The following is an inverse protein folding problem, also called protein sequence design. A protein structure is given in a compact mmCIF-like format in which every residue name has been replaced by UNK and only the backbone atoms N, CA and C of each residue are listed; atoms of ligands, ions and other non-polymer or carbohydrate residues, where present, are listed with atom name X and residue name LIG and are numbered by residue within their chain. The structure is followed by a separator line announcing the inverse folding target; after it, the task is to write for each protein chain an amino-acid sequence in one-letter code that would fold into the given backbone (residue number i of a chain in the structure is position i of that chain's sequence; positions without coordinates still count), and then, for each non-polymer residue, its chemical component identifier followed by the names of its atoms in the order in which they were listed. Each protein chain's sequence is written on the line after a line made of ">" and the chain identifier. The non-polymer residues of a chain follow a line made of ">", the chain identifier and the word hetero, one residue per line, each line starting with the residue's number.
data_IF_288412440711
#
_entry.id   IF_288412440711
#
_cell.length_a   1.000
_cell.length_b   1.000
_cell.length_c   1.000
_cell.angle_alpha   90.00
_cell.angle_beta   90.00
_cell.angle_gamma   90.00
#
_symmetry.space_group_name_H-M   'P 1'
#
loop_
_entity.id
_entity.type
_entity.pdbx_description
1 polymer ?
#
# COMPACT_ATOMS: atom_id res chain seq x y z
N UNK A 1 -52.15 -24.90 2.36
CA UNK A 1 -50.85 -25.39 3.07
C UNK A 1 -50.15 -24.09 3.83
N UNK A 2 -50.64 -22.92 3.78
CA UNK A 2 -49.94 -21.70 3.94
C UNK A 2 -50.13 -20.84 5.09
N UNK A 3 -51.25 -21.33 5.77
CA UNK A 3 -51.48 -20.47 7.01
C UNK A 3 -51.39 -21.38 8.60
N UNK A 4 -51.40 -22.59 8.33
CA UNK A 4 -51.08 -23.49 9.04
C UNK A 4 -49.48 -23.52 10.30
N UNK A 5 -48.70 -22.75 9.27
CA UNK A 5 -47.30 -22.98 9.79
C UNK A 5 -47.48 -21.48 10.76
N UNK A 6 -47.55 -20.52 10.41
CA UNK A 6 -47.70 -19.33 11.31
C UNK A 6 -48.15 -19.28 12.53
N UNK A 7 -48.61 -20.20 13.36
CA UNK A 7 -49.28 -20.46 14.12
C UNK A 7 -48.64 -21.50 15.06
N UNK A 8 -48.08 -22.33 14.83
CA UNK A 8 -47.06 -23.33 15.41
C UNK A 8 -45.50 -22.37 16.10
N UNK A 9 -44.93 -21.12 15.07
CA UNK A 9 -44.09 -20.24 15.45
C UNK A 9 -44.77 -19.49 16.88
N UNK A 10 -45.96 -18.85 16.80
CA UNK A 10 -46.10 -17.77 17.45
C UNK A 10 -46.61 -18.59 19.04
N UNK A 11 -46.77 -19.57 19.35
CA UNK A 11 -47.46 -20.36 20.45
C UNK A 11 -45.54 -21.11 21.15
N UNK A 12 -44.65 -21.08 20.13
CA UNK A 12 -43.64 -21.47 20.74
C UNK A 12 -42.60 -20.26 21.27
N UNK A 13 -42.77 -18.90 20.48
CA UNK A 13 -42.10 -18.02 20.71
C UNK A 13 -43.18 -17.48 22.37
N UNK A 14 -43.91 -17.69 22.53
CA UNK A 14 -44.45 -16.81 23.75
C UNK A 14 -44.35 -18.27 25.00
N UNK A 15 -43.73 -19.67 24.41
CA UNK A 15 -43.51 -20.27 25.59
C UNK A 15 -41.91 -19.77 26.25
N UNK A 16 -41.28 -19.49 25.35
CA UNK A 16 -39.50 -18.73 25.64
C UNK A 16 -39.37 -17.60 26.12
N UNK A 17 -40.50 -16.87 26.00
CA UNK A 17 -40.91 -15.06 26.39
C UNK A 17 -41.82 -15.52 28.41
N UNK A 18 -41.99 -16.84 28.21
CA UNK A 18 -42.69 -17.13 29.95
C UNK A 18 -42.11 -18.09 30.65
N UNK A 19 -40.90 -18.58 29.75
CA UNK A 19 -39.63 -19.42 30.43
C UNK A 19 -38.48 -17.94 30.95
N UNK A 20 -38.37 -17.43 30.12
CA UNK A 20 -37.31 -15.79 30.69
C UNK A 20 -37.79 -15.26 31.87
N UNK A 21 -39.26 -14.57 32.10
CA UNK A 21 -40.15 -14.23 33.07
C UNK A 21 -39.59 -14.62 34.66
N UNK A 22 -39.37 -15.97 34.64
CA UNK A 22 -39.20 -16.95 35.70
C UNK A 22 -38.01 -17.23 36.28
N UNK A 23 -37.28 -16.00 35.52
CA UNK A 23 -35.76 -16.41 35.69
C UNK A 23 -34.88 -15.46 36.57
N UNK A 24 -35.79 -14.24 36.92
CA UNK A 24 -34.95 -12.73 37.21
C UNK A 24 -36.07 -12.34 38.23
N UNK A 25 -35.91 -13.56 39.59
CA UNK A 25 -36.04 -13.20 40.68
C UNK A 25 -35.37 -14.03 41.57
N UNK A 26 -33.98 -13.19 41.91
CA UNK A 26 -32.83 -12.89 42.32
C UNK A 26 -31.72 -13.12 41.86
N UNK A 27 -31.32 -11.67 41.77
CA UNK A 27 -29.83 -11.40 41.76
C UNK A 27 -29.62 -10.17 41.67
N UNK A 28 -28.76 -9.36 43.10
CA UNK A 28 -28.48 -8.15 43.26
C UNK A 28 -28.15 -7.06 41.68
N UNK A 29 -28.95 -6.51 41.42
CA UNK A 29 -28.54 -5.57 40.90
C UNK A 29 -27.59 -4.46 40.58
N UNK A 30 -25.83 -5.00 40.52
CA UNK A 30 -24.81 -3.71 39.91
C UNK A 30 -25.48 -3.44 38.92
N UNK A 31 -25.32 -2.04 38.63
CA UNK A 31 -25.46 -0.97 37.25
C UNK A 31 -24.23 -0.86 36.82
N UNK A 32 -24.33 -1.55 35.75
CA UNK A 32 -23.42 -1.33 34.90
C UNK A 32 -23.73 0.09 34.08
N UNK A 33 -22.61 0.98 33.95
CA UNK A 33 -23.04 2.47 33.11
C UNK A 33 -23.15 1.70 32.16
N UNK A 34 -24.39 2.46 31.42
CA UNK A 34 -25.10 2.37 30.22
C UNK A 34 -24.02 3.04 29.52
N UNK A 35 -22.87 3.50 29.16
CA UNK A 35 -21.77 3.96 28.11
C UNK A 35 -22.82 4.46 26.74
N UNK A 36 -22.75 5.77 26.50
CA UNK A 36 -23.60 6.46 25.26
C UNK A 36 -23.40 5.35 24.35
N UNK A 37 -24.14 4.65 22.96
CA UNK A 37 -23.76 4.71 21.70
C UNK A 37 -23.28 5.94 21.00
N UNK A 38 -21.88 5.70 20.80
CA UNK A 38 -20.83 6.90 19.68
C UNK A 38 -21.12 6.10 18.84
N UNK A 39 -21.87 6.29 17.69
CA UNK A 39 -21.52 5.92 16.18
C UNK A 39 -20.19 6.05 15.85
N UNK A 40 -19.34 7.09 16.04
CA UNK A 40 -17.80 6.76 16.10
C UNK A 40 -17.11 5.99 16.26
N UNK A 41 -17.55 5.67 17.31
CA UNK A 41 -16.99 3.90 17.72
C UNK A 41 -17.43 2.76 16.79
N UNK A 42 -18.21 2.38 16.13
CA UNK A 42 -18.71 1.67 15.52
C UNK A 42 -17.23 1.03 14.35
N UNK A 43 -16.59 2.09 14.12
CA UNK A 43 -15.44 1.42 13.01
C UNK A 43 -14.29 1.89 13.34
N UNK A 44 -14.38 2.17 14.72
CA UNK A 44 -13.12 2.36 14.93
C UNK A 44 -11.68 1.55 15.18
N UNK A 45 -12.46 0.44 15.32
CA UNK A 45 -11.50 -1.12 15.19
C UNK A 45 -10.93 -1.20 13.87
N UNK A 46 -11.67 -1.03 12.82
CA UNK A 46 -11.41 -1.25 11.57
C UNK A 46 -10.27 -0.16 10.62
N UNK A 47 -10.73 0.82 11.27
CA UNK A 47 -10.22 1.77 10.57
C UNK A 47 -8.42 2.23 11.95
N UNK A 48 -8.54 1.93 12.61
CA UNK A 48 -7.22 1.04 13.27
C UNK A 48 -6.61 0.25 12.40
N UNK A 49 -7.29 -0.87 11.96
CA UNK A 49 -6.61 -2.01 11.08
C UNK A 49 -6.28 -1.19 9.90
N UNK A 50 -6.97 -0.74 9.63
CA UNK A 50 -7.13 -0.64 8.17
C UNK A 50 -5.96 0.77 7.93
N UNK A 51 -5.07 1.72 9.10
CA UNK A 51 -4.07 2.41 9.43
C UNK A 51 -3.21 1.75 9.58
N UNK A 52 -3.43 0.48 10.20
CA UNK A 52 -2.03 -0.46 10.55
C UNK A 52 -1.67 -1.00 9.08
N UNK A 53 -2.58 -1.69 8.63
CA UNK A 53 -2.17 -2.20 6.89
C UNK A 53 -0.90 -1.54 6.35
N UNK A 54 -0.81 -0.21 6.37
CA UNK A 54 0.10 0.38 5.52
C UNK A 54 -0.57 0.57 3.97
N UNK A 55 -0.88 -1.04 3.54
CA UNK A 55 -1.02 -1.14 2.27
C UNK A 55 -2.13 -0.57 1.68
N UNK A 56 -2.01 0.54 1.25
CA UNK A 56 -2.66 1.11 0.05
C UNK A 56 -2.87 0.27 -1.13
N UNK A 57 -3.87 0.34 -1.82
CA UNK A 57 -3.76 -0.82 -3.07
C UNK A 57 -4.59 -1.79 -2.32
N UNK A 58 -5.35 -1.55 -1.19
CA UNK A 58 -6.19 -3.24 -1.52
C UNK A 58 -6.47 -4.07 -2.33
N UNK A 59 -7.00 -3.55 -3.21
CA UNK A 59 -7.65 -4.29 -4.43
C UNK A 59 -6.28 -4.73 -5.88
N UNK A 60 -5.26 -4.10 -5.24
CA UNK A 60 -4.06 -4.84 -6.53
C UNK A 60 -3.60 -5.96 -5.93
N UNK A 61 -3.79 -7.36 -6.14
CA UNK A 61 -3.40 -8.27 -5.68
C UNK A 61 -3.44 -9.21 -7.07
N UNK A 62 -2.31 -8.69 -8.00
CA UNK A 62 -2.38 -9.78 -9.33
C UNK A 62 -2.26 -11.59 -9.60
N UNK A 63 -1.60 -11.65 -8.18
CA UNK A 63 -1.25 -13.14 -7.90
C UNK A 63 -0.88 -12.96 -6.22
N UNK A 64 -0.86 -14.28 -5.53
CA UNK A 64 -0.51 -14.72 -4.31
C UNK A 64 0.95 -13.84 -3.66
N UNK A 65 1.74 -13.37 -4.31
CA UNK A 65 3.47 -12.92 -3.91
C UNK A 65 4.54 -14.81 -4.26
N UNK A 66 3.91 -15.01 -5.13
CA UNK A 66 4.52 -16.50 -5.04
C UNK A 66 5.50 -16.43 -6.30
N UNK A 67 5.66 -15.54 -7.37
CA UNK A 67 6.07 -15.30 -8.47
C UNK A 67 8.12 -15.14 -8.47
N UNK A 68 8.46 -15.39 -9.44
CA UNK A 68 10.51 -14.84 -9.61
C UNK A 68 10.09 -13.73 -8.97
N UNK A 69 11.27 -13.44 -8.11
CA UNK A 69 11.92 -11.61 -7.64
C UNK A 69 13.00 -11.25 -8.27
N UNK A 70 13.50 -10.69 -8.64
CA UNK A 70 14.62 -10.02 -8.82
C UNK A 70 14.93 -8.52 -8.10
N UNK A 71 15.59 -8.31 -7.53
CA UNK A 71 16.05 -6.94 -6.90
C UNK A 71 17.23 -6.36 -7.24
N UNK A 72 16.98 -5.03 -7.73
CA UNK A 72 18.42 -4.16 -7.70
C UNK A 72 18.11 -3.20 -6.92
N UNK A 73 19.49 -2.77 -6.45
CA UNK A 73 19.62 -1.14 -5.69
C UNK A 73 20.04 -0.09 -7.09
N UNK A 74 19.90 1.15 -6.71
CA UNK A 74 20.20 1.93 -7.55
C UNK A 74 22.01 2.37 -6.95
N UNK A 75 22.40 2.40 -8.06
CA UNK A 75 23.75 2.87 -7.01
C UNK A 75 24.48 3.53 -8.24
N UNK A 76 24.57 4.79 -7.90
CA UNK A 76 25.55 6.01 -8.96
C UNK A 76 24.87 6.06 -10.35
N UNK A 77 23.77 5.74 -10.02
CA UNK A 77 22.66 5.95 -11.25
C UNK A 77 22.34 4.94 -12.25
N UNK A 78 23.37 3.58 -11.11
CA UNK A 78 23.13 2.26 -12.29
C UNK A 78 22.26 1.05 -11.35
N UNK A 79 22.15 0.41 -12.26
CA UNK A 79 21.08 -1.11 -11.75
C UNK A 79 22.56 -1.73 -10.71
N UNK A 80 22.31 -2.14 -9.21
CA UNK A 80 22.98 -3.08 -9.01
C UNK A 80 22.42 -4.22 -8.44
N UNK A 81 22.64 -5.56 -8.82
CA UNK A 81 21.43 -6.68 -8.16
C UNK A 81 22.13 -7.13 -6.58
N UNK A 82 21.14 -6.82 -5.96
CA UNK A 82 21.11 -7.04 -4.66
C UNK A 82 21.04 -8.62 -4.34
N UNK A 83 21.64 -9.21 -3.03
CA UNK A 83 22.01 -10.59 -2.69
C UNK A 83 20.82 -10.93 -2.15
N UNK A 84 20.11 -12.59 -3.14
CA UNK A 84 19.26 -13.04 -2.74
C UNK A 84 19.19 -13.20 -1.21
N UNK A 85 20.18 -13.63 -0.72
CA UNK A 85 20.10 -13.38 1.05
C UNK A 85 19.08 -12.48 1.53
N UNK A 86 19.68 -11.12 0.80
CA UNK A 86 18.83 -10.22 1.73
C UNK A 86 17.32 -9.52 1.06
N UNK A 87 16.77 -9.99 0.11
CA UNK A 87 15.71 -9.86 -0.63
C UNK A 87 14.70 -9.45 1.26
N UNK A 88 14.04 -8.44 1.32
CA UNK A 88 13.60 -8.15 1.82
C UNK A 88 14.08 -6.96 2.76
N UNK A 89 15.35 -6.84 2.75
CA UNK A 89 15.82 -5.56 3.55
C UNK A 89 16.25 -4.50 2.18
N UNK A 90 15.76 -3.28 3.07
CA UNK A 90 16.02 -2.17 2.20
C UNK A 90 16.21 -1.27 3.16
N UNK A 91 17.00 -0.13 2.01
CA UNK A 91 17.94 1.24 3.18
C UNK A 91 16.65 2.70 2.75
N UNK A 92 16.39 3.51 3.73
CA UNK A 92 15.90 4.85 3.22
C UNK A 92 16.32 5.60 2.57
N UNK A 93 17.23 5.65 2.40
CA UNK A 93 18.58 6.17 1.59
C UNK A 93 18.36 6.36 0.82
N UNK A 94 18.04 4.66 -0.10
CA UNK A 94 18.22 3.98 -1.40
C UNK A 94 17.33 4.28 -1.96
N UNK A 95 17.16 4.06 -3.18
CA UNK A 95 16.01 3.79 -4.14
C UNK A 95 16.31 2.14 -4.97
N UNK A 96 15.34 1.39 -5.45
CA UNK A 96 15.11 0.02 -5.27
C UNK A 96 14.08 -0.11 -6.89
N UNK A 97 14.59 -0.99 -8.01
CA UNK A 97 13.87 -1.64 -8.50
C UNK A 97 13.73 -3.34 -8.27
N UNK A 98 12.39 -3.68 -8.49
CA UNK A 98 11.93 -4.83 -8.01
C UNK A 98 11.70 -5.53 -9.29
N UNK A 99 12.19 -6.28 -9.95
CA UNK A 99 11.04 -7.07 -11.66
C UNK A 99 10.58 -8.05 -10.49
N UNK A 100 9.47 -8.39 -10.75
CA UNK A 100 8.69 -9.53 -10.31
C UNK A 100 7.64 -10.15 -11.37
N UNK A 101 7.87 -11.56 -11.76
CA UNK A 101 7.48 -12.39 -12.87
C UNK A 101 6.65 -13.21 -12.54
N UNK A 102 5.37 -13.69 -13.21
CA UNK A 102 4.31 -14.33 -12.07
C UNK A 102 3.60 -14.73 -13.36
N UNK A 103 3.15 -16.60 -13.09
CA UNK A 103 2.29 -16.68 -14.36
C UNK A 103 0.37 -16.68 -14.19
N UNK A 104 0.03 -16.29 -15.16
CA UNK A 104 -1.20 -16.21 -15.24
C UNK A 104 -2.03 -16.30 -16.55
N UNK A 105 -3.42 -17.27 -16.61
CA UNK A 105 -3.37 -17.75 -17.71
C UNK A 105 -2.69 -18.27 -18.38
N UNK A 106 -2.00 -19.15 -18.59
CA UNK A 106 -0.67 -19.86 -18.80
C UNK A 106 -0.21 -18.89 -19.79
N UNK A 107 0.21 -17.57 -19.45
CA UNK A 107 1.05 -16.30 -19.47
C UNK A 107 1.84 -15.76 -19.13
N UNK A 108 3.27 -15.15 -18.93
CA UNK A 108 4.14 -14.70 -17.95
C UNK A 108 3.75 -13.54 -18.13
N UNK A 109 3.60 -12.69 -16.76
CA UNK A 109 3.14 -11.63 -16.52
C UNK A 109 4.58 -10.76 -15.92
N UNK A 110 4.24 -9.32 -15.85
CA UNK A 110 5.54 -8.86 -15.33
C UNK A 110 5.21 -7.23 -14.61
N UNK A 111 5.70 -7.27 -13.18
CA UNK A 111 5.29 -6.40 -12.54
C UNK A 111 6.54 -5.38 -12.21
N UNK A 112 6.90 -4.28 -12.68
CA UNK A 112 8.24 -3.59 -12.23
C UNK A 112 7.57 -2.50 -10.94
N UNK A 113 7.92 -2.81 -9.78
CA UNK A 113 8.46 -1.69 -8.59
C UNK A 113 9.20 -1.47 -9.05
N UNK A 114 9.14 0.62 -8.62
CA UNK A 114 10.65 1.25 -8.15
C UNK A 114 10.31 2.02 -6.82
N UNK A 115 10.74 1.40 -5.59
CA UNK A 115 10.66 1.39 -4.40
C UNK A 115 11.23 2.57 -4.22
N UNK A 116 11.30 3.71 -3.64
CA UNK A 116 11.57 5.21 -3.36
C UNK A 116 12.01 5.05 -2.18
N UNK A 117 13.30 5.13 -1.25
CA UNK A 117 13.24 5.39 0.33
C UNK A 117 12.80 6.72 0.40
N UNK A 118 12.52 7.10 1.71
CA UNK A 118 12.15 8.62 2.10
C UNK A 118 12.84 9.39 1.97
N UNK A 119 14.48 8.83 2.51
CA UNK A 119 15.73 9.78 2.62
C UNK A 119 16.76 9.69 1.01
N UNK A 120 16.17 8.59 0.69
CA UNK A 120 16.46 9.06 -1.07
C UNK A 120 16.48 9.97 -1.71
N UNK A 121 17.86 10.12 -2.60
CA UNK A 121 18.08 11.41 -2.97
C UNK A 121 17.29 11.58 -4.30
N UNK A 122 17.07 12.91 -4.96
CA UNK A 122 16.06 13.41 -5.86
C UNK A 122 16.44 12.13 -7.27
N UNK A 123 17.48 12.31 -7.79
CA UNK A 123 18.41 12.15 -8.41
C UNK A 123 18.30 10.61 -8.61
N UNK A 124 18.52 9.82 -7.56
CA UNK A 124 18.36 8.38 -7.46
C UNK A 124 17.10 8.08 -7.81
N UNK A 125 15.79 8.51 -6.77
CA UNK A 125 14.33 8.26 -7.24
C UNK A 125 14.27 8.83 -8.95
N UNK A 126 14.72 9.80 -9.51
CA UNK A 126 14.63 10.16 -10.54
C UNK A 126 14.99 8.87 -11.56
N UNK A 127 16.77 8.29 -11.33
CA UNK A 127 17.20 7.01 -11.71
C UNK A 127 16.46 5.56 -12.09
N UNK A 128 15.73 5.46 -10.66
CA UNK A 128 14.42 4.42 -10.63
C UNK A 128 13.61 4.49 -11.47
N UNK A 129 12.78 5.92 -11.74
CA UNK A 129 12.31 5.70 -12.63
C UNK A 129 12.85 5.70 -13.81
N UNK A 130 13.72 6.21 -14.40
CA UNK A 130 14.24 5.53 -15.69
C UNK A 130 14.23 4.24 -15.92
N UNK A 131 15.00 3.83 -14.97
CA UNK A 131 15.29 2.13 -15.24
C UNK A 131 14.20 1.71 -15.29
N UNK A 132 12.84 1.49 -14.68
CA UNK A 132 11.62 1.18 -14.85
C UNK A 132 11.38 1.27 -15.94
N UNK A 133 11.29 1.79 -16.39
CA UNK A 133 11.18 2.57 -18.33
C UNK A 133 11.60 1.70 -18.89
N UNK A 134 12.99 1.46 -18.87
CA UNK A 134 14.21 0.83 -19.57
C UNK A 134 13.91 -0.67 -19.46
N UNK A 135 13.64 -0.75 -18.53
CA UNK A 135 12.67 -2.68 -17.68
C UNK A 135 11.60 -3.34 -18.44
N UNK A 136 10.92 -2.35 -18.49
CA UNK A 136 9.60 -2.72 -19.14
C UNK A 136 9.98 -2.63 -21.07
N UNK A 137 10.00 -1.42 -21.29
CA UNK A 137 11.16 -1.49 -22.52
C UNK A 137 11.79 -2.75 -23.48
N UNK A 138 12.62 -3.37 -22.46
CA UNK A 138 13.35 -4.78 -22.10
C UNK A 138 12.03 -6.47 -22.55
N UNK A 139 11.06 -6.00 -21.74
CA UNK A 139 10.04 -6.68 -21.58
C UNK A 139 8.93 -6.24 -22.88
N UNK A 140 9.28 -5.64 -23.70
CA UNK A 140 8.47 -5.60 -24.72
C UNK A 140 7.11 -4.56 -24.33
N UNK A 141 7.42 -3.74 -23.52
CA UNK A 141 6.38 -2.36 -22.85
C UNK A 141 4.94 -2.99 -22.22
N UNK A 142 4.90 -5.04 -21.41
CA UNK A 142 4.31 -5.10 -20.93
C UNK A 142 4.02 -5.46 -19.12
N UNK A 143 5.04 -4.93 -18.54
CA UNK A 143 5.20 -4.82 -17.26
C UNK A 143 3.86 -3.81 -16.90
N UNK A 144 3.12 -3.86 -16.16
CA UNK A 144 2.57 -2.59 -15.12
C UNK A 144 3.78 -2.30 -13.69
N UNK A 145 4.13 -0.83 -13.95
CA UNK A 145 4.90 -0.13 -13.61
C UNK A 145 4.20 0.43 -12.59
N UNK A 146 4.77 -0.17 -11.15
CA UNK A 146 4.35 0.62 -10.06
C UNK A 146 5.72 1.36 -9.08
N UNK A 147 4.97 2.69 -8.95
CA UNK A 147 6.00 3.74 -8.21
C UNK A 147 5.56 3.53 -6.27
N UNK A 148 6.67 2.74 -5.57
CA UNK A 148 6.07 2.85 -4.63
C UNK A 148 7.53 3.66 -3.83
N UNK A 149 6.51 4.57 -2.89
CA UNK A 149 7.21 5.66 -1.52
C UNK A 149 7.15 4.65 -0.26
N UNK A 150 8.51 4.47 0.57
CA UNK A 150 8.61 4.20 2.17
C UNK A 150 7.21 4.21 2.48
N UNK A 151 6.73 2.90 3.37
CA UNK A 151 5.52 3.30 4.22
C UNK A 151 4.40 3.37 3.81
N UNK A 152 4.24 2.87 2.31
CA UNK A 152 2.85 3.17 1.61
C UNK A 152 3.27 1.83 0.49
N UNK A 153 3.78 1.15 0.94
CA UNK A 153 3.80 -0.02 0.28
C UNK A 153 2.49 -0.92 -0.20
N UNK A 154 2.20 -1.47 -1.81
CA UNK A 154 0.75 -1.86 -1.83
C UNK A 154 0.64 -3.65 -0.92
N UNK A 155 -0.07 -4.03 -0.66
CA UNK A 155 -0.21 -4.86 -0.40
C UNK A 155 -0.07 -6.07 -0.56
N UNK A 156 0.31 -6.73 -2.21
CA UNK A 156 0.90 -6.89 -3.05
C UNK A 156 2.53 -7.17 -3.13
N UNK A 157 3.24 -5.82 -3.02
CA UNK A 157 4.44 -5.63 -2.76
C UNK A 157 4.97 -6.42 -1.21
N UNK A 158 4.33 -6.11 -0.33
CA UNK A 158 4.90 -6.76 1.04
C UNK A 158 4.62 -7.94 1.03
N UNK A 159 3.57 -8.77 0.11
CA UNK A 159 3.22 -10.35 0.15
C UNK A 159 4.69 -11.32 -0.40
N UNK A 160 4.86 -10.58 -1.05
CA UNK A 160 6.83 -10.66 -2.16
C UNK A 160 7.42 -11.19 -0.91
N UNK A 161 7.07 -10.47 0.60
CA UNK A 161 8.85 -10.77 1.45
C UNK A 161 8.01 -11.67 2.59
N UNK A 162 6.72 -12.02 2.38
CA UNK A 162 6.06 -13.01 3.20
C UNK A 162 6.20 -12.47 4.61
N UNK A 163 6.49 -11.69 4.62
CA UNK A 163 6.30 -11.22 6.25
C UNK A 163 7.86 -10.87 6.80
N UNK A 164 9.05 -10.38 5.81
CA UNK A 164 10.32 -10.14 6.12
C UNK A 164 10.54 -9.26 5.73
N UNK A 165 10.17 -8.06 5.32
CA UNK A 165 10.06 -6.95 5.07
C UNK A 165 10.86 -5.88 5.88
N UNK A 166 12.21 -5.64 6.06
CA UNK A 166 12.91 -4.66 7.25
C UNK A 166 13.34 -3.18 6.21
N UNK A 167 12.93 -2.28 6.75
CA UNK A 167 13.28 -0.88 6.29
C UNK A 167 14.23 0.00 7.23
N UNK A 168 15.79 -0.35 6.97
CA UNK A 168 16.84 0.50 7.87
C UNK A 168 17.09 2.24 7.79
N UNK A 169 17.20 2.81 8.19
CA UNK A 169 17.56 3.93 8.33
C UNK A 169 18.83 4.16 7.28
N UNK A 170 19.32 5.47 6.89
CA UNK A 170 20.41 5.61 6.07
C UNK A 170 20.72 4.80 5.05
N UNK A 171 21.45 4.46 4.06
CA UNK A 171 22.09 3.88 2.90
C UNK A 171 23.23 3.78 2.13
N UNK A 172 23.51 3.48 0.75
CA UNK A 172 25.02 3.44 0.34
C UNK A 172 25.76 4.72 0.84
N UNK A 173 25.14 5.91 -0.09
CA UNK A 173 25.78 7.57 0.49
C UNK A 173 26.02 7.67 1.84
N UNK A 174 24.71 7.13 2.89
CA UNK A 174 25.55 7.40 4.35
C UNK A 174 26.62 6.03 4.43
N UNK A 175 27.03 5.56 3.53
CA UNK A 175 28.20 4.08 4.29
C UNK A 175 27.84 2.71 4.00
N UNK A 176 26.48 2.76 3.92
CA UNK A 176 25.87 1.21 4.43
C UNK A 176 26.22 0.23 3.32
N UNK A 177 27.30 -0.36 3.15
CA UNK A 177 27.76 -1.52 2.48
C UNK A 177 27.58 -2.88 2.61
N UNK A 178 26.97 -2.65 4.15
CA UNK A 178 26.46 -4.43 4.42
C UNK A 178 25.61 -3.89 5.65
N UNK A 179 24.82 -5.24 6.00
CA UNK A 179 23.40 -5.27 6.96
C UNK A 179 24.10 -4.97 8.58
N UNK A 180 25.44 -5.42 8.56
CA UNK A 180 26.16 -5.48 9.92
C UNK A 180 26.99 -4.22 10.27
N UNK A 181 27.16 -3.24 8.91
CA UNK A 181 28.13 -1.89 9.08
C UNK A 181 27.12 -1.15 10.12
N UNK A 182 28.42 -0.81 11.12
CA UNK A 182 27.88 0.14 12.42
C UNK A 182 28.50 1.82 11.60
N UNK A 183 27.38 3.10 11.23
CA UNK A 183 27.22 3.85 10.59
C UNK A 183 27.02 5.24 11.41
N UNK A 184 26.88 6.49 10.97
CA UNK A 184 25.98 7.23 11.52
C UNK A 184 25.15 7.38 12.89
N UNK A 185 24.19 6.21 12.05
CA UNK A 185 23.00 6.18 12.35
C UNK A 185 23.17 4.95 13.53
N UNK A 186 24.20 3.81 13.70
CA UNK A 186 24.19 3.02 14.88
C UNK A 186 26.04 2.66 15.05
N UNK A 187 25.92 3.85 15.86
CA UNK A 187 27.30 3.84 16.57
C UNK A 187 27.28 3.72 17.40
N UNK A 188 26.58 3.04 18.24
CA UNK A 188 26.72 2.87 19.28
C UNK A 188 26.46 1.31 19.57
N UNK A 189 25.60 0.62 18.52
CA UNK A 189 25.13 -1.08 18.84
C UNK A 189 23.60 -1.01 18.81
N UNK A 190 22.92 0.47 19.40
CA UNK A 190 21.26 0.40 19.41
C UNK A 190 20.82 0.65 18.35
N UNK A 191 19.18 0.16 17.76
CA UNK A 191 18.62 -0.09 16.88
C UNK A 191 17.03 0.32 17.38
N UNK A 192 16.29 0.90 16.75
CA UNK A 192 15.15 0.93 17.06
C UNK A 192 14.25 0.60 16.01
N UNK A 193 13.21 -0.42 15.95
CA UNK A 193 12.40 -0.87 15.00
C UNK A 193 10.95 -0.53 15.13
N UNK A 194 9.86 0.12 14.50
CA UNK A 194 8.56 0.04 14.82
C UNK A 194 7.92 -1.02 13.57
N UNK A 195 7.63 -1.96 14.27
CA UNK A 195 6.54 -2.79 14.03
C UNK A 195 4.78 -3.05 13.34
N UNK A 196 4.55 -3.52 12.08
CA UNK A 196 3.62 -2.94 11.70
C UNK A 196 3.11 -4.39 11.08
N UNK A 197 2.22 -4.17 10.92
CA UNK A 197 1.24 -5.25 9.88
C UNK A 197 -0.31 -5.94 10.59
N UNK A 198 -1.02 -6.06 9.49
CA UNK A 198 -2.33 -6.65 9.68
C UNK A 198 -2.78 -8.43 9.71
N UNK A 199 -1.44 -9.29 9.16
CA UNK A 199 -1.31 -10.62 8.84
C UNK A 199 -0.02 -10.74 8.87
N UNK A 200 0.21 -12.24 8.58
CA UNK A 200 1.34 -12.56 8.58
C UNK A 200 2.34 -12.50 6.96
N UNK A 201 1.39 -12.25 6.23
CA UNK A 201 2.01 -11.62 5.19
C UNK A 201 2.24 -10.34 4.85
N UNK A 202 2.09 -9.30 6.01
CA UNK A 202 2.06 -7.96 5.50
C UNK A 202 3.14 -7.22 6.36
N UNK A 203 3.64 -8.07 7.57
CA UNK A 203 4.74 -8.05 8.68
C UNK A 203 4.89 -6.80 8.20
N UNK A 204 6.00 -6.29 8.38
CA UNK A 204 6.97 -5.61 8.39
C UNK A 204 7.92 -4.70 9.75
N UNK A 205 9.17 -4.27 9.79
CA UNK A 205 9.81 -3.86 10.80
C UNK A 205 10.35 -2.51 9.90
N UNK A 206 10.12 -1.16 10.26
CA UNK A 206 10.89 0.12 9.78
C UNK A 206 11.91 0.78 11.47
N UNK A 207 13.43 1.02 10.50
CA UNK A 207 14.30 1.29 11.78
C UNK A 207 13.26 2.76 11.74
N UNK A 208 13.25 3.16 13.26
CA UNK A 208 13.04 4.65 13.70
C UNK A 208 14.76 5.28 14.45
N UNK A 209 14.02 6.75 14.72
CA UNK A 209 15.66 7.26 15.46
C UNK A 209 15.42 6.97 16.75
N UNK A 210 16.55 6.53 17.85
CA UNK A 210 16.03 5.95 18.77
C UNK A 210 15.91 6.99 19.79
N UNK A 211 14.70 7.26 20.03
CA UNK A 211 13.59 8.71 20.86
C UNK A 211 12.87 8.20 21.39
N UNK A 212 12.83 8.73 22.58
CA UNK A 212 10.95 8.73 22.95
C UNK A 212 9.86 8.87 22.10
N UNK A 213 10.01 9.69 21.31
CA UNK A 213 9.12 10.26 20.68
C UNK A 213 8.66 9.64 19.52
N UNK A 214 10.09 8.15 19.15
CA UNK A 214 9.32 7.42 18.01
C UNK A 214 8.21 5.94 18.34
N UNK A 215 7.93 6.37 19.59
CA UNK A 215 7.26 4.82 20.31
C UNK A 215 5.59 5.61 19.78
N UNK A 216 4.67 4.63 19.95
CA UNK A 216 3.71 5.19 20.09
C UNK A 216 2.96 3.79 20.40
N UNK A 217 1.58 3.71 21.10
CA UNK A 217 1.05 3.13 22.32
C UNK A 217 -0.05 2.16 21.42
N UNK A 218 -0.12 2.61 19.83
CA UNK A 218 -1.14 1.69 19.14
C UNK A 218 0.01 0.56 18.04
N UNK A 219 1.04 0.72 18.67
CA UNK A 219 2.63 -0.23 17.45
C UNK A 219 3.19 -1.23 18.80
N UNK A 220 3.94 -1.82 18.16
CA UNK A 220 4.82 -2.66 18.95
C UNK A 220 6.57 -2.46 18.45
N UNK A 221 7.69 -2.57 19.48
CA UNK A 221 8.86 -1.93 18.83
C UNK A 221 9.40 -2.78 19.19
N UNK A 222 10.75 -3.19 18.83
CA UNK A 222 12.00 -3.84 18.67
C UNK A 222 12.96 -2.81 19.27
N UNK A 223 13.34 -2.95 20.63
CA UNK A 223 14.26 -1.87 20.45
C UNK A 223 15.84 -3.05 20.42
N UNK A 224 17.06 -2.87 19.82
CA UNK A 224 17.96 -3.50 19.60
C UNK A 224 19.33 -2.78 20.47
N UNK A 225 19.90 -3.43 21.44
CA UNK A 225 20.99 -2.48 22.59
C UNK A 225 21.82 -3.77 22.17
N UNK A 226 23.52 -3.05 22.46
CA UNK A 226 24.26 -4.09 22.19
C UNK A 226 24.60 -5.38 23.73
N UNK A 227 23.68 -5.34 24.32
CA UNK A 227 23.35 -6.36 25.96
C UNK A 227 22.15 -6.80 25.39
N UNK A 228 21.13 -6.21 25.29
CA UNK A 228 19.49 -6.86 25.53
C UNK A 228 18.89 -6.29 24.12
N UNK A 229 17.72 -7.28 23.92
CA UNK A 229 16.93 -6.26 22.95
C UNK A 229 15.71 -6.65 23.51
N UNK A 230 14.62 -5.80 23.68
CA UNK A 230 13.21 -5.38 23.86
C UNK A 230 12.79 -5.18 22.84
N UNK A 231 11.48 -5.88 23.31
CA UNK A 231 10.36 -6.13 22.80
C UNK A 231 9.60 -5.35 23.22
N UNK A 232 8.72 -3.81 23.32
CA UNK A 232 7.70 -3.31 23.30
C UNK A 232 6.83 -2.90 23.35
N UNK A 233 5.67 -3.32 24.19
CA UNK A 233 4.19 -3.58 23.91
C UNK A 233 3.56 -2.17 24.00
N UNK A 234 2.92 -1.43 22.75
CA UNK A 234 2.13 -0.13 23.18
C UNK A 234 0.40 -0.97 23.18
N UNK A 235 -0.32 -0.61 24.42
CA UNK A 235 -1.30 -0.62 25.34
C UNK A 235 -2.54 -1.13 24.43
N UNK A 236 -2.19 -0.25 22.89
CA UNK A 236 -2.67 -0.28 21.45
C UNK A 236 -2.37 -1.36 20.54
N UNK A 237 -1.48 -1.98 20.92
CA UNK A 237 -0.76 -3.12 19.74
C UNK A 237 -2.21 -4.26 19.55
N UNK A 238 -2.20 -4.63 18.20
CA UNK A 238 -2.89 -6.18 18.16
C UNK A 238 -1.85 -7.01 18.28
N UNK A 239 -2.92 -8.29 18.76
CA UNK A 239 -2.30 -9.59 18.78
C UNK A 239 -1.25 -10.02 17.87
N UNK A 240 -1.75 -9.91 16.89
CA UNK A 240 -1.18 -10.45 15.51
C UNK A 240 0.17 -9.17 15.72
N UNK A 241 0.40 -8.01 15.54
CA UNK A 241 1.51 -7.38 15.96
C UNK A 241 2.44 -7.94 17.07
N UNK A 242 2.15 -8.36 17.89
CA UNK A 242 2.83 -9.34 19.06
C UNK A 242 3.35 -10.30 18.55
N UNK A 243 2.86 -10.89 17.47
CA UNK A 243 3.17 -12.62 17.01
C UNK A 243 4.19 -12.14 15.64
N UNK A 244 4.32 -11.25 15.24
CA UNK A 244 4.94 -10.39 14.45
C UNK A 244 6.25 -10.08 14.46
N UNK A 245 6.15 -9.39 16.26
CA UNK A 245 7.16 -8.65 16.66
C UNK A 245 8.42 -9.78 16.79
N UNK A 246 7.95 -11.28 17.16
CA UNK A 246 8.57 -12.77 17.52
C UNK A 246 9.91 -12.74 15.88
N UNK A 247 8.97 -12.75 14.71
CA UNK A 247 9.24 -12.50 13.71
C UNK A 247 10.57 -11.72 13.46
N UNK A 248 10.23 -10.35 13.66
CA UNK A 248 10.93 -9.25 13.20
C UNK A 248 12.15 -9.64 14.12
N UNK A 249 12.25 -9.84 15.77
CA UNK A 249 13.47 -10.18 16.17
C UNK A 249 14.21 -10.89 15.58
N UNK A 250 13.94 -12.45 15.18
CA UNK A 250 14.55 -13.63 14.51
C UNK A 250 15.18 -12.85 13.32
N UNK A 251 15.09 -11.40 12.69
CA UNK A 251 15.81 -10.95 11.66
C UNK A 251 16.58 -9.98 11.82
N UNK A 252 16.30 -9.00 12.93
CA UNK A 252 17.23 -7.96 13.25
C UNK A 252 18.09 -8.54 14.20
N UNK A 253 17.96 -9.53 15.17
CA UNK A 253 18.34 -9.68 16.38
C UNK A 253 18.65 -11.24 16.38
N UNK A 254 19.23 -12.14 15.54
CA UNK A 254 18.77 -13.61 15.38
C UNK A 254 19.68 -14.09 16.94
N UNK A 255 20.59 -13.49 17.70
CA UNK A 255 21.39 -14.40 18.29
C UNK A 255 20.78 -14.31 19.90
N UNK A 256 19.52 -13.06 19.83
CA UNK A 256 19.08 -12.64 21.36
C UNK A 256 17.90 -13.05 22.03
N UNK A 257 17.82 -13.84 23.16
CA UNK A 257 16.26 -14.05 23.26
C UNK A 257 15.64 -12.46 23.75
N UNK A 258 14.54 -11.96 23.52
CA UNK A 258 13.93 -10.39 23.90
C UNK A 258 13.32 -10.65 25.08
N UNK A 259 13.80 -9.49 25.28
CA UNK A 259 12.67 -9.11 27.36
C UNK A 259 11.56 -8.34 26.46
N UNK A 260 10.33 -9.33 26.97
CA UNK A 260 8.52 -8.22 26.05
C UNK A 260 9.10 -7.35 27.68
N UNK A 261 8.48 -5.96 27.36
CA UNK A 261 8.02 -4.93 28.41
C UNK A 261 6.40 -4.17 27.98
N UNK A 262 5.99 -4.10 28.71
CA UNK A 262 4.58 -3.40 28.60
C UNK A 262 4.45 -2.36 28.77
N UNK A 263 3.77 -1.34 28.23
CA UNK A 263 3.84 0.32 28.20
C UNK A 263 3.53 0.46 29.72
N UNK A 264 4.29 1.67 30.20
CA UNK A 264 3.67 2.02 31.70
C UNK A 264 5.06 0.75 32.51
N UNK A 265 5.24 -0.17 32.38
CA UNK A 265 6.18 -0.93 32.90
C UNK A 265 8.18 -1.04 32.30
N UNK A 266 8.29 0.08 31.60
CA UNK A 266 9.29 0.08 31.14
C UNK A 266 10.80 -0.07 31.82
N UNK A 267 11.58 -0.14 32.40
CA UNK A 267 12.55 -0.58 33.20
C UNK A 267 13.58 0.78 32.59
N UNK A 268 14.76 1.29 33.88
CA UNK A 268 14.97 2.44 33.68
C UNK A 268 16.26 2.65 32.10
N UNK A 269 16.83 1.45 32.14
CA UNK A 269 17.87 1.07 30.80
C UNK A 269 16.96 1.02 29.78
N UNK A 270 15.83 0.67 29.70
CA UNK A 270 15.32 0.85 28.49
C UNK A 270 14.52 2.11 28.03
N UNK A 271 14.67 3.05 29.11
CA UNK A 271 14.60 4.94 28.84
C UNK A 271 16.02 5.20 28.63
N UNK A 272 17.08 4.28 29.06
CA UNK A 272 19.08 5.11 29.01
C UNK A 272 19.16 5.18 27.38
N UNK A 273 18.52 3.44 26.69
CA UNK A 273 19.06 3.39 25.63
C UNK A 273 17.44 4.26 24.54
N UNK A 274 17.08 4.89 24.78
CA UNK A 274 16.11 6.09 24.32
C UNK A 274 16.83 7.31 24.14
N UNK A 275 17.62 7.93 24.49
CA UNK A 275 17.54 9.45 25.18
C UNK A 275 17.42 10.06 26.29
N UNK A 276 16.54 8.73 27.42
CA UNK A 276 15.47 9.14 28.63
C UNK A 276 14.01 9.03 27.81
N UNK A 277 13.66 9.23 29.65
CA UNK A 277 12.09 9.48 28.93
C UNK A 277 11.46 10.26 28.60
N UNK A 278 10.39 10.49 27.74
CA UNK A 278 9.69 12.26 26.91
C UNK A 278 8.27 11.31 26.66
N UNK A 279 7.80 12.39 26.21
CA UNK A 279 6.58 12.15 25.06
C UNK A 279 6.75 11.66 23.83
N UNK A 280 5.54 10.71 24.26
CA UNK A 280 4.84 9.93 22.40
C UNK A 280 3.89 9.80 22.50
N UNK A 281 3.00 9.07 21.05
CA UNK A 281 2.29 8.77 20.73
C UNK A 281 0.63 8.10 21.96
N UNK A 282 0.24 8.66 22.22
CA UNK A 282 -0.93 7.83 23.02
C UNK A 282 -2.17 7.37 22.44
N UNK A 283 -1.84 7.25 21.49
CA UNK A 283 -3.27 6.85 20.86
C UNK A 283 -3.78 7.76 19.29
N UNK A 284 -4.46 6.67 18.86
CA UNK A 284 -5.44 6.66 17.73
C UNK A 284 -5.80 7.49 17.26
N UNK A 285 -5.54 8.51 16.81
CA UNK A 285 -5.91 10.10 16.12
C UNK A 285 -7.47 10.22 15.43
N UNK A 286 -7.46 9.03 14.90
CA UNK A 286 -8.99 9.06 14.15
C UNK A 286 -9.06 9.51 13.00
N UNK A 287 -8.15 10.14 12.64
CA UNK A 287 -8.43 11.15 10.99
C UNK A 287 -8.33 10.01 10.29
N UNK A 288 -9.30 9.92 9.86
CA UNK A 288 -9.40 9.30 7.81
C UNK A 288 -9.58 9.88 7.28
N UNK A 289 -8.86 10.24 6.08
CA UNK A 289 -8.50 10.54 4.76
C UNK A 289 -10.05 10.76 3.73
N UNK A 290 -10.52 11.64 3.87
CA UNK A 290 -11.91 11.81 3.10
C UNK A 290 -11.66 10.76 2.05
N UNK A 291 -13.31 9.87 1.70
CA UNK A 291 -13.17 9.16 0.59
C UNK A 291 -13.25 10.14 -0.41
N UNK A 292 -12.13 10.10 -1.29
CA UNK A 292 -12.52 10.68 -2.87
C UNK A 292 -13.00 9.86 -4.03
N UNK A 293 -14.16 10.71 -4.22
CA UNK A 293 -14.33 10.01 -5.69
C UNK A 293 -13.72 10.01 -6.46
N UNK A 294 -13.85 8.66 -7.58
CA UNK A 294 -13.10 8.89 -8.36
C UNK A 294 -13.11 9.87 -9.94
N UNK A 295 -12.04 9.99 -9.85
CA UNK A 295 -11.52 11.02 -11.52
C UNK A 295 -11.09 11.03 -12.35
N UNK A 296 -11.53 10.52 -13.88
CA UNK A 296 -10.64 10.26 -15.02
C UNK A 296 -10.48 12.02 -15.26
N UNK A 297 -8.74 11.97 -15.88
CA UNK A 297 -8.82 12.91 -16.50
C UNK A 297 -7.77 12.59 -17.74
N UNK A 298 -8.05 12.96 -19.42
CA UNK A 298 -7.99 12.63 -20.58
C UNK A 298 -6.20 13.77 -20.54
N UNK A 299 -5.51 13.16 -21.29
CA UNK A 299 -4.30 13.97 -21.37
C UNK A 299 -3.63 13.60 -22.63
N UNK A 300 -3.55 14.84 -23.33
CA UNK A 300 -2.77 14.88 -24.54
C UNK A 300 -1.68 16.25 -24.94
N UNK A 301 -1.09 15.33 -26.06
CA UNK A 301 -0.28 16.99 -26.50
C UNK A 301 -0.80 17.67 -27.66
N UNK A 302 -0.87 18.68 -27.52
CA UNK A 302 -1.12 19.72 -28.72
C UNK A 302 -0.55 19.63 -29.02
N UNK A 303 -0.73 20.01 -30.83
CA UNK A 303 0.51 20.07 -31.75
C UNK A 303 1.08 21.26 -31.52
N UNK A 304 1.22 21.87 -30.78
CA UNK A 304 2.05 23.29 -30.05
C UNK A 304 3.17 22.75 -29.23
N UNK A 305 3.24 21.38 -28.89
CA UNK A 305 4.18 20.90 -27.81
C UNK A 305 3.27 20.93 -26.38
N UNK A 306 2.40 21.40 -26.45
CA UNK A 306 1.84 21.56 -24.81
C UNK A 306 0.82 20.49 -24.18
N UNK A 307 0.91 19.94 -23.36
CA UNK A 307 0.19 19.34 -22.48
C UNK A 307 -0.69 19.99 -22.31
N UNK A 308 -2.17 18.99 -22.86
CA UNK A 308 -3.40 19.77 -22.04
C UNK A 308 -4.06 18.26 -21.49
N UNK A 309 -4.88 19.06 -20.11
CA UNK A 309 -5.56 18.06 -19.21
C UNK A 309 -7.21 18.13 -19.49
N UNK A 310 -7.89 17.45 -19.29
CA UNK A 310 -9.64 17.86 -19.00
C UNK A 310 -9.95 16.40 -18.50
N UNK A 311 -10.77 16.87 -17.68
CA UNK A 311 -11.61 16.53 -16.68
C UNK A 311 -13.19 15.30 -17.70
N UNK A 312 -13.03 14.17 -17.39
CA UNK A 312 -14.06 13.16 -17.82
C UNK A 312 -14.93 13.27 -16.59
N UNK A 313 -16.47 13.74 -16.75
CA UNK A 313 -17.14 13.56 -15.64
C UNK A 313 -18.17 12.18 -16.10
N UNK A 314 -18.23 11.21 -15.18
CA UNK A 314 -19.39 10.35 -15.60
C UNK A 314 -18.91 9.42 -16.14
N UNK A 315 -17.24 8.95 -16.22
CA UNK A 315 -16.68 7.91 -16.64
C UNK A 315 -17.31 6.56 -17.20
N UNK A 316 -17.06 5.90 -18.58
CA UNK A 316 -16.65 4.91 -18.62
C UNK A 316 -16.28 4.48 -19.62
N UNK A 317 -15.67 3.05 -19.66
CA UNK A 317 -14.71 2.50 -20.31
C UNK A 317 -14.16 2.76 -22.12
N UNK A 318 -15.12 3.25 -22.86
CA UNK A 318 -15.41 4.19 -23.81
C UNK A 318 -14.81 4.93 -24.07
N UNK A 319 -14.68 6.18 -22.70
CA UNK A 319 -13.75 7.48 -22.54
C UNK A 319 -12.45 7.01 -22.73
N UNK A 320 -11.79 5.99 -22.28
CA UNK A 320 -10.03 5.24 -22.25
C UNK A 320 -10.05 5.60 -23.88
N UNK A 321 -9.30 6.53 -24.26
CA UNK A 321 -8.78 7.14 -25.80
C UNK A 321 -7.49 6.15 -25.79
N UNK A 322 -7.88 4.87 -27.07
CA UNK A 322 -6.60 4.64 -27.33
C UNK A 322 -5.08 5.39 -27.81
N UNK A 323 -5.47 6.67 -28.25
CA UNK A 323 -4.78 7.47 -28.88
C UNK A 323 -3.63 8.53 -27.79
N UNK A 324 -4.19 8.12 -27.37
CA UNK A 324 -3.33 9.24 -25.74
C UNK A 324 -3.18 8.49 -24.32
N UNK A 325 -3.37 9.49 -23.32
CA UNK A 325 -2.59 8.85 -21.63
C UNK A 325 -4.23 9.44 -20.56
N UNK A 326 -4.80 8.62 -20.30
CA UNK A 326 -5.73 8.67 -19.38
C UNK A 326 -4.97 8.45 -17.67
N UNK A 327 -5.47 9.51 -16.85
CA UNK A 327 -5.13 9.83 -15.39
C UNK A 327 -6.25 9.62 -14.55
N UNK A 328 -6.59 8.38 -14.40
CA UNK A 328 -7.73 8.21 -13.04
C UNK A 328 -7.33 8.10 -11.78
N UNK A 329 -7.37 9.39 -10.92
CA UNK A 329 -6.81 9.44 -9.38
C UNK A 329 -8.45 8.84 -8.70
N UNK A 330 -8.16 8.03 -7.61
CA UNK A 330 -9.38 7.02 -7.31
C UNK A 330 -8.88 7.34 -5.45
N UNK A 331 -7.85 8.31 -5.64
CA UNK A 331 -7.93 9.32 -4.01
C UNK A 331 -6.59 8.59 -3.65
N UNK A 332 -6.57 7.20 -3.11
CA UNK A 332 -5.59 6.38 -2.14
C UNK A 332 -4.30 6.09 -3.70
N UNK A 333 -4.39 5.53 -4.94
CA UNK A 333 -3.76 5.50 -6.05
C UNK A 333 -4.31 6.27 -7.35
N UNK A 334 -2.97 6.57 -7.72
CA UNK A 334 -3.14 7.34 -9.36
C UNK A 334 -2.82 6.08 -10.30
N UNK A 335 -3.76 6.06 -11.32
CA UNK A 335 -3.58 5.54 -12.27
C UNK A 335 -2.92 6.03 -13.97
N UNK A 336 -1.74 5.63 -14.43
CA UNK A 336 -1.46 6.58 -15.42
C UNK A 336 -1.71 5.35 -16.56
N UNK A 337 -2.79 5.37 -17.19
CA UNK A 337 -3.72 4.24 -18.63
C UNK A 337 -3.05 5.03 -19.70
N UNK A 338 -2.44 4.16 -20.81
CA UNK A 338 -1.30 4.17 -21.89
C UNK A 338 -2.02 3.64 -22.42
N UNK A 339 -2.82 4.42 -23.65
CA UNK A 339 -3.53 3.67 -24.80
C UNK A 339 -2.51 3.12 -25.80
N UNK A 340 -2.43 1.91 -26.65
CA UNK A 340 -2.14 1.45 -27.69
C UNK A 340 -1.29 2.25 -28.20
N UNK A 341 -1.97 3.34 -29.18
CA UNK A 341 -1.41 4.16 -30.12
C UNK A 341 -0.72 5.63 -29.55
N UNK A 342 -1.01 5.47 -28.18
CA UNK A 342 -0.15 7.13 -27.60
C UNK A 342 1.36 6.77 -28.03
N UNK A 343 1.55 7.97 -28.34
CA UNK A 343 3.07 8.38 -28.43
C UNK A 343 3.79 7.99 -27.85
N UNK A 344 5.28 7.84 -27.96
CA UNK A 344 6.59 7.71 -26.97
C UNK A 344 6.25 8.69 -25.90
N UNK A 345 6.25 9.89 -26.89
CA UNK A 345 6.49 11.42 -26.05
C UNK A 345 5.28 11.40 -24.70
N UNK A 346 3.85 11.07 -25.28
CA UNK A 346 3.06 10.82 -24.34
C UNK A 346 3.51 9.97 -22.86
N UNK A 347 3.60 8.96 -23.77
CA UNK A 347 3.93 7.45 -22.53
C UNK A 347 5.26 8.13 -21.17
N UNK A 348 6.31 9.19 -22.21
CA UNK A 348 7.04 9.34 -21.01
C UNK A 348 6.82 10.46 -19.63
N UNK A 349 5.41 11.44 -20.36
CA UNK A 349 5.06 12.42 -19.76
C UNK A 349 3.98 11.87 -18.51
N UNK A 350 3.51 11.04 -18.75
CA UNK A 350 2.59 10.63 -18.07
C UNK A 350 2.85 10.02 -16.65
N UNK A 351 3.99 10.00 -16.28
CA UNK A 351 4.35 9.50 -14.28
C UNK A 351 4.61 11.22 -14.25
N UNK A 352 5.42 11.96 -14.71
CA UNK A 352 5.49 13.28 -14.51
C UNK A 352 4.18 14.41 -14.09
N UNK A 353 2.96 13.90 -15.26
CA UNK A 353 1.98 14.41 -14.50
C UNK A 353 1.17 13.79 -13.80
N UNK A 354 0.97 12.78 -13.07
CA UNK A 354 0.58 12.47 -12.32
C UNK A 354 1.29 13.25 -10.96
N UNK A 355 2.66 12.98 -11.07
CA UNK A 355 3.10 14.07 -10.05
C UNK A 355 2.68 15.48 -9.93
N UNK A 356 2.42 16.47 -10.98
CA UNK A 356 2.29 17.40 -11.20
C UNK A 356 0.64 17.51 -10.81
N UNK A 357 0.23 16.86 -11.23
CA UNK A 357 -1.31 16.98 -10.63
C UNK A 357 -1.07 16.92 -9.06
N UNK A 358 -0.68 15.54 -8.42
CA UNK A 358 -0.38 16.18 -6.73
C UNK A 358 0.07 16.88 -6.56
N UNK A 359 0.89 17.35 -7.15
CA UNK A 359 1.35 19.25 -6.31
C UNK A 359 0.28 19.83 -6.24
N UNK A 360 -0.58 19.76 -7.10
CA UNK A 360 -1.54 20.91 -7.44
C UNK A 360 -2.53 20.63 -6.59
N UNK A 361 -2.82 19.41 -5.83
CA UNK A 361 -4.11 18.85 -4.91
C UNK A 361 -4.12 19.51 -3.78
N UNK A 362 -5.23 20.46 -3.15
CA UNK A 362 -5.73 20.78 -2.00
C UNK A 362 -5.83 19.89 -1.13
N UNK A 363 -5.36 18.95 -0.82
CA UNK A 363 -5.52 17.87 0.20
C UNK A 363 -4.16 17.29 0.85
N UNK A 364 -3.77 16.96 1.75
CA UNK A 364 -2.50 16.67 2.75
C UNK A 364 -2.09 15.32 1.42
N UNK A 365 -2.67 14.93 0.25
CA UNK A 365 -2.18 14.05 -0.16
C UNK A 365 -0.68 14.87 -0.87
N UNK A 366 0.19 14.15 -0.96
CA UNK A 366 1.37 14.86 -2.01
C UNK A 366 1.74 13.54 -2.78
N UNK A 367 2.58 13.62 -3.72
CA UNK A 367 3.82 12.70 -4.56
C UNK A 367 5.14 12.03 -3.56
N UNK A 368 4.83 11.74 -2.31
CA UNK A 368 5.37 11.33 -1.80
C UNK A 368 4.46 10.28 -0.58
N UNK A 369 3.10 10.43 -0.83
CA UNK A 369 2.23 9.67 -0.24
C UNK A 369 1.54 8.47 -0.81
N UNK A 370 1.17 9.13 -1.95
CA UNK A 370 0.05 8.27 -3.09
C UNK A 370 1.16 7.70 -3.70
N UNK A 371 0.36 6.10 -4.27
CA UNK A 371 1.22 5.29 -4.89
C UNK A 371 0.71 5.33 -7.01
N UNK A 372 1.33 5.16 -7.76
CA UNK A 372 1.62 5.90 -8.63
C UNK A 372 1.47 4.31 -9.33
N UNK A 373 0.27 4.17 -10.42
CA UNK A 373 0.28 2.84 -11.47
C UNK A 373 0.56 3.20 -12.77
N UNK A 374 1.33 2.80 -13.86
CA UNK A 374 1.40 2.56 -14.89
C UNK A 374 0.79 1.59 -15.52
N UNK A 375 -0.09 1.89 -16.31
CA UNK A 375 -0.90 0.56 -16.94
C UNK A 375 -0.69 0.45 -19.02
N UNK A 376 -1.00 -0.49 -19.21
CA UNK A 376 -1.19 -0.33 -20.39
C UNK A 376 -2.52 -0.66 -21.10
N UNK A 377 -2.82 -0.53 -21.82
CA UNK A 377 -4.17 -1.06 -22.29
C UNK A 377 -4.36 -2.24 -22.43
N UNK A 378 -5.16 -3.00 -22.64
CA UNK A 378 -5.66 -4.28 -22.26
C UNK A 378 -4.31 -5.01 -21.04
N UNK A 379 -3.91 -4.30 -20.23
CA UNK A 379 -3.16 -4.96 -18.96
C UNK A 379 -3.75 -4.66 -17.65
N UNK A 380 -4.75 -4.59 -17.86
CA UNK A 380 -5.66 -3.09 -16.45
C UNK A 380 -6.01 -4.55 -15.16
N UNK A 381 -5.50 -3.78 -14.56
CA UNK A 381 -5.76 -4.94 -13.16
C UNK A 381 -6.96 -4.59 -12.62
N UNK A 382 -7.75 -5.77 -12.34
CA UNK A 382 -9.32 -5.26 -10.93
C UNK A 382 -9.16 -4.50 -10.39
N UNK A 383 -8.66 -3.62 -10.05
CA UNK A 383 -8.42 -2.33 -8.99
C UNK A 383 -8.39 -1.51 -9.30
N UNK A 384 -8.57 -1.40 -11.47
CA UNK A 384 -8.41 -0.23 -11.75
C UNK A 384 -9.79 -0.44 -12.83
N UNK A 385 -10.19 -1.46 -13.08
CA UNK A 385 -11.40 -1.97 -13.85
C UNK A 385 -12.84 -2.27 -12.79
N UNK A 386 -12.83 -2.40 -11.78
CA UNK A 386 -13.69 -2.16 -10.69
C UNK A 386 -14.08 -0.43 -10.50
N UNK A 387 -13.27 0.57 -10.90
CA UNK A 387 -13.77 1.75 -10.95
C UNK A 387 -14.66 2.36 -11.83
N UNK A 388 -15.01 1.50 -12.90
CA UNK A 388 -15.90 1.64 -13.77
C UNK A 388 -17.27 1.45 -13.57
N UNK A 389 -18.53 1.73 -14.06
CA UNK A 389 -19.32 1.32 -13.93
C UNK A 389 -19.96 -0.67 -14.77
N UNK A 390 -19.24 -0.48 -16.25
CA UNK A 390 -18.96 -1.56 -16.53
C UNK A 390 -17.65 -1.98 -17.17
N UNK A 391 -17.34 -3.21 -17.40
CA UNK A 391 -15.81 -3.36 -18.09
C UNK A 391 -15.64 -4.53 -18.75
N UNK A 392 -15.62 -4.38 -20.06
CA UNK A 392 -15.46 -5.37 -21.12
C UNK A 392 -14.31 -5.87 -21.92
N UNK A 393 -13.57 -6.89 -21.46
CA UNK A 393 -12.49 -6.94 -21.93
C UNK A 393 -12.27 -6.97 -23.36
N UNK A 394 -13.35 -7.66 -24.53
CA UNK A 394 -13.24 -7.44 -25.61
C UNK A 394 -13.98 -6.14 -25.96
N UNK A 395 -13.82 -5.10 -25.41
CA UNK A 395 -14.22 -3.90 -26.04
C UNK A 395 -13.56 -3.24 -27.24
N UNK A 396 -12.00 -3.12 -27.20
CA UNK A 396 -11.05 -2.98 -28.02
C UNK A 396 -10.91 -3.81 -29.46
N UNK A 397 -11.34 -4.97 -29.39
CA UNK A 397 -11.38 -6.06 -30.04
C UNK A 397 -12.67 -5.86 -31.15
N UNK A 398 -13.51 -5.51 -30.53
CA UNK A 398 -14.98 -5.45 -31.09
C UNK A 398 -15.13 -4.11 -31.81
N UNK A 399 -14.50 -2.89 -31.39
CA UNK A 399 -14.62 -1.67 -32.10
C UNK A 399 -14.28 -0.92 -33.43
N UNK A 400 -15.53 -1.02 -34.34
CA UNK A 400 -15.02 -0.67 -35.54
C UNK A 400 -14.08 0.46 -36.00
N UNK A 401 -12.90 0.40 -36.50
CA UNK A 401 -12.11 1.84 -36.82
C UNK A 401 -12.61 2.82 -37.07
N UNK A 402 -12.26 3.83 -37.33
CA UNK A 402 -12.70 5.15 -37.60
C UNK A 402 -12.71 5.31 -39.14
N UNK A 403 -12.23 4.58 -39.86
CA UNK A 403 -12.73 4.36 -41.14
C UNK A 403 -13.79 3.19 -41.47
N UNK A 404 -14.04 2.40 -40.95
CA UNK A 404 -15.20 1.70 -40.79
C UNK A 404 -17.24 2.21 -40.21
N UNK A 405 -16.64 3.18 -39.17
CA UNK A 405 -17.28 4.23 -38.85
C UNK A 405 -17.58 4.91 -40.10
N UNK A 406 -16.82 5.65 -40.44
CA UNK A 406 -16.99 6.37 -41.67
C UNK A 406 -17.28 6.14 -42.91
N UNK A 407 -17.10 5.16 -43.32
CA UNK A 407 -17.17 4.25 -43.97
C UNK A 407 -19.40 3.82 -44.19
N UNK A 408 -19.71 3.13 -42.78
CA UNK A 408 -21.10 2.94 -42.47
C UNK A 408 -21.76 4.18 -42.47
N UNK A 409 -21.33 5.53 -41.92
CA UNK A 409 -22.23 7.01 -41.91
C UNK A 409 -22.07 7.08 -43.57
N UNK A 410 -20.69 7.05 -44.47
CA UNK A 410 -21.11 7.50 -45.67
C UNK A 410 -22.12 6.08 -47.06
N UNK A 411 -22.21 4.94 -46.24
CA UNK A 411 -22.93 4.33 -46.87
C UNK A 411 -24.50 4.29 -46.49
N UNK A 412 -24.76 4.92 -45.43
CA UNK A 412 -26.28 5.09 -44.65
C UNK A 412 -26.65 6.46 -44.88
N UNK A 413 -25.45 7.96 -45.62
CA UNK A 413 -26.07 8.64 -46.08
C UNK A 413 -25.96 8.71 -48.16
N UNK A 414 -25.85 7.36 -48.87
CA UNK A 414 -25.96 7.09 -49.97
C UNK A 414 -27.37 5.94 -50.07
N UNK A 415 -27.97 5.66 -49.12
CA UNK A 415 -29.23 5.10 -48.94
C UNK A 415 -30.57 5.99 -48.45
N UNK A 416 -30.45 7.14 -48.23
CA UNK A 416 -31.57 8.25 -48.48
C UNK A 416 -31.23 8.75 -50.05
#
# INVERSE_FOLDING_TARGET
>A
FQICFKWKFLIQFVKIIAMFHNCCSNTSKTSMPETDFDPSTLHAGKIRALAKSAGKAFGFMPDNGSGKVEIFRIEDFELAAVDPATYGMFFGGDSYIIRYTYEKNNRENYIIYFWQGRDSTQDEKAASAIHAVKLDDELGGKAVQVRVTQGNEPRHFLRIFKGKMIVFLGGKASGFRNLKDHDTYDVDGTRLFQVRGTCADDVRAVQVPEVSASLSSDDVFVLETPGVTYVWIGKGASDEEKEMAEKAVGLVSPDCEPVTVLEGEEPAHFWDALGGQGDYKKGFDGQTTPLLLPRLFHCHVSPVGKLRVEEITHFRQEDLDEDDIMVLDSGDEIYVWIGNKASQEERQMGLKMAEEYLKSDPTDRSHELTLIFTLKQGDEPMSFTSLFPSWDPSLWESLPSYEDLKNQVAARNTTD
#
